data_IF_330122083457
#
_entry.id   IF_330122083457
#
_cell.length_a   1.000
_cell.length_b   1.000
_cell.length_c   1.000
_cell.angle_alpha   90.00
_cell.angle_beta   90.00
_cell.angle_gamma   90.00
#
_symmetry.space_group_name_H-M   'P 1'
#
loop_
_entity.id
_entity.type
_entity.pdbx_description
1 polymer ?
#
# COMPACT_ATOMS: atom_id res chain seq x y z
N UNK A 1 -3.50 4.96 -1.76
CA UNK A 1 -3.31 4.92 -0.34
C UNK A 1 -4.55 5.94 -0.15
N UNK A 2 -5.30 5.00 1.24
CA UNK A 2 -6.47 5.31 1.77
C UNK A 2 -5.62 6.40 2.94
N UNK A 3 -6.75 6.95 3.70
CA UNK A 3 -6.50 7.65 5.10
C UNK A 3 -6.24 6.59 6.30
N UNK A 4 -5.69 7.25 7.16
CA UNK A 4 -5.63 6.00 8.39
C UNK A 4 -6.87 5.66 9.12
N UNK A 5 -8.29 6.17 8.71
CA UNK A 5 -9.15 5.66 9.80
C UNK A 5 -9.90 4.91 9.22
N UNK A 6 -10.29 5.14 7.73
CA UNK A 6 -11.31 4.24 6.14
C UNK A 6 -11.01 3.28 5.35
N UNK A 7 -9.47 3.30 5.42
CA UNK A 7 -8.65 2.81 3.86
C UNK A 7 -9.43 3.61 2.75
N UNK A 8 -8.91 2.69 1.58
CA UNK A 8 -8.99 3.20 0.22
C UNK A 8 -11.01 3.23 -0.24
N UNK A 9 -11.48 4.23 -0.30
CA UNK A 9 -12.99 3.71 -0.89
C UNK A 9 -12.92 2.77 -1.94
N UNK A 10 -14.03 2.19 -1.74
CA UNK A 10 -13.72 0.23 -2.64
C UNK A 10 -14.20 0.86 -3.92
N UNK A 11 -14.66 2.00 -4.45
CA UNK A 11 -14.66 2.69 -5.84
C UNK A 11 -13.82 2.42 -6.14
N UNK A 12 -12.44 3.30 -5.57
CA UNK A 12 -11.25 3.49 -5.92
C UNK A 12 -10.51 1.93 -6.50
N UNK A 13 -10.79 1.05 -5.70
CA UNK A 13 -10.24 0.02 -5.64
C UNK A 13 -10.63 -1.16 -7.01
N UNK A 14 -12.23 -0.70 -7.30
CA UNK A 14 -12.89 -1.46 -8.37
C UNK A 14 -12.43 -0.47 -9.79
N UNK A 15 -12.21 0.73 -9.40
CA UNK A 15 -11.33 1.01 -11.17
C UNK A 15 -9.92 1.16 -11.26
N UNK A 16 -9.18 0.59 -9.84
CA UNK A 16 -8.04 0.18 -10.44
C UNK A 16 -7.39 -1.07 -11.03
N UNK A 17 -6.64 -0.85 -12.19
CA UNK A 17 -5.80 -2.46 -12.54
C UNK A 17 -4.91 -3.36 -11.46
N UNK A 18 -4.47 -2.59 -10.28
CA UNK A 18 -4.21 -3.48 -9.72
C UNK A 18 -4.10 -2.74 -8.08
N UNK A 19 -4.42 -3.80 -7.07
CA UNK A 19 -4.37 -3.12 -6.31
C UNK A 19 -2.87 -4.39 -5.14
N UNK A 20 -2.78 -3.57 -4.44
CA UNK A 20 -1.28 -3.74 -3.69
C UNK A 20 -1.34 -3.75 -2.30
N UNK A 21 -0.83 -4.70 -1.57
CA UNK A 21 -1.29 -4.93 -0.06
C UNK A 21 0.62 -5.06 0.97
N UNK A 22 0.52 -4.21 1.34
CA UNK A 22 1.97 -3.93 2.73
C UNK A 22 1.51 -4.70 3.47
N UNK A 23 2.29 -6.61 3.59
CA UNK A 23 1.65 -6.63 5.02
C UNK A 23 2.45 -6.01 6.37
N UNK A 24 1.69 -5.91 7.31
CA UNK A 24 1.90 -5.10 8.68
C UNK A 24 1.32 -6.54 9.47
N UNK A 25 2.44 -6.39 10.87
CA UNK A 25 2.84 -7.36 11.28
C UNK A 25 2.41 -6.79 12.75
N UNK A 26 1.76 -7.34 13.93
CA UNK A 26 0.95 -6.53 15.25
C UNK A 26 -0.25 -5.79 15.24
N UNK A 27 -0.40 -4.78 16.27
CA UNK A 27 -1.35 -4.30 16.19
C UNK A 27 -1.34 -2.72 15.57
N UNK A 28 -0.61 -2.88 14.29
CA UNK A 28 -0.54 -1.88 13.64
C UNK A 28 -1.91 -1.33 12.90
N UNK A 29 -2.76 -0.20 12.78
CA UNK A 29 -3.93 0.31 11.97
C UNK A 29 -3.08 0.50 11.13
N UNK A 30 -2.43 0.99 10.64
CA UNK A 30 -2.14 1.83 9.40
C UNK A 30 -0.73 2.13 9.39
N UNK A 31 0.14 1.86 7.97
CA UNK A 31 1.06 2.78 7.81
C UNK A 31 1.36 3.95 7.55
N UNK A 32 1.97 5.46 7.82
CA UNK A 32 2.30 6.88 7.35
C UNK A 32 2.40 6.32 5.79
N UNK A 33 1.45 6.87 5.15
CA UNK A 33 1.18 7.22 3.58
C UNK A 33 2.44 7.52 3.22
N UNK A 34 3.46 8.27 3.44
CA UNK A 34 4.77 8.55 2.58
C UNK A 34 5.73 7.21 2.56
N UNK A 35 5.33 6.91 4.06
CA UNK A 35 6.68 5.27 4.61
C UNK A 35 5.90 3.75 3.35
N UNK A 36 4.89 4.12 3.62
CA UNK A 36 4.31 2.75 2.28
C UNK A 36 4.41 3.06 0.88
N UNK A 37 4.56 4.48 0.50
CA UNK A 37 5.11 5.03 -0.88
C UNK A 37 6.51 4.45 -1.44
N UNK A 38 7.21 4.58 -0.15
CA UNK A 38 8.80 4.32 -0.53
C UNK A 38 8.88 2.99 -0.30
N UNK A 39 8.21 2.00 0.06
CA UNK A 39 8.17 0.88 0.14
C UNK A 39 7.93 0.17 -1.10
N UNK A 40 6.57 0.68 -2.06
CA UNK A 40 6.14 0.62 -2.96
C UNK A 40 6.65 0.90 -3.59
N UNK A 41 7.55 1.75 -3.98
CA UNK A 41 8.45 2.41 -5.38
C UNK A 41 9.63 1.69 -4.94
N UNK A 42 10.20 1.20 -3.62
CA UNK A 42 11.33 0.05 -3.56
C UNK A 42 11.10 -0.87 -4.82
N UNK A 43 10.59 -1.20 -4.26
CA UNK A 43 9.99 -2.87 -4.86
C UNK A 43 9.80 -3.00 -6.09
N UNK A 44 9.27 -1.26 -6.85
CA UNK A 44 8.82 -1.51 -8.24
C UNK A 44 10.75 -1.57 -8.81
N UNK A 45 11.37 -0.56 -8.04
CA UNK A 45 12.46 0.02 -8.77
C UNK A 45 13.54 -1.68 -9.00
N UNK A 46 13.48 -2.37 -7.34
CA UNK A 46 14.62 -3.66 -6.78
C UNK A 46 14.17 -4.59 -7.45
N UNK A 47 12.57 -5.03 -7.94
CA UNK A 47 12.14 -6.05 -8.77
C UNK A 47 13.39 -6.86 -9.85
N UNK A 48 14.24 -6.34 -9.51
CA UNK A 48 15.55 -7.37 -9.90
C UNK A 48 16.04 -8.60 -9.41
N UNK A 49 15.23 -9.05 -8.40
CA UNK A 49 15.82 -11.06 -7.97
C UNK A 49 14.90 -11.41 -7.51
N UNK A 50 14.29 -12.44 -8.35
CA UNK A 50 13.43 -13.41 -7.94
C UNK A 50 13.49 -14.02 -9.58
#
# INVERSE_FOLDING_TARGET
MGNEGEGIKRILMEKSDFVLRIPMYGNLSSLNVTVATGIVLDRIVNRKFG
#
